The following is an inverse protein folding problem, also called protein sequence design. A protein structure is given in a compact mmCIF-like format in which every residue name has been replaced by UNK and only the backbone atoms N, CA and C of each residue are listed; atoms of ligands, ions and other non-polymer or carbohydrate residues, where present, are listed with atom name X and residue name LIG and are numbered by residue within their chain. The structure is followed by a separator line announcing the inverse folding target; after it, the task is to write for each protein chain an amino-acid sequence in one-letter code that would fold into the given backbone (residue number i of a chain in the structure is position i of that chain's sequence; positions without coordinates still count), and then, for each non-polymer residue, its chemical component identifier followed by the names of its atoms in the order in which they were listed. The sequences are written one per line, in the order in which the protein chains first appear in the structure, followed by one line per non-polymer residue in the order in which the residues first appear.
data_IF_460048522329
#
_entry.id   IF_460048522329
#
_cell.length_a   1.000
_cell.length_b   1.000
_cell.length_c   1.000
_cell.angle_alpha   90.00
_cell.angle_beta   90.00
_cell.angle_gamma   90.00
#
_symmetry.space_group_name_H-M   'P 1'
#
loop_
_entity.id
_entity.type
_entity.pdbx_description
1 polymer ?
#
# COMPACT_ATOMS: atom_id res chain seq x y z
N UNK A 1 8.53 26.82 2.66
CA UNK A 1 8.02 28.47 1.85
C UNK A 1 7.03 28.60 2.37
N UNK A 2 6.76 29.67 2.83
CA UNK A 2 5.58 30.68 3.40
C UNK A 2 5.01 30.68 1.93
N UNK A 3 3.75 30.53 2.44
CA UNK A 3 2.36 30.64 1.60
C UNK A 3 2.46 32.20 0.77
N UNK A 4 1.83 32.24 -0.37
CA UNK A 4 2.09 33.75 -0.96
C UNK A 4 1.10 34.45 -0.66
N UNK A 5 -0.36 34.16 -0.28
CA UNK A 5 -1.28 34.36 0.10
C UNK A 5 -1.74 33.66 1.61
N UNK A 6 -2.04 34.13 2.69
CA UNK A 6 -1.99 33.66 4.39
C UNK A 6 -3.32 32.33 3.91
N UNK A 7 -3.13 31.58 2.88
CA UNK A 7 -4.08 30.51 2.93
C UNK A 7 -3.29 29.28 2.89
N UNK A 8 -3.35 28.54 4.26
CA UNK A 8 -2.90 27.47 4.96
C UNK A 8 -3.60 26.31 4.97
N UNK A 9 -3.49 25.22 4.85
CA UNK A 9 -4.56 23.65 4.71
C UNK A 9 -5.19 24.07 6.44
N UNK A 10 -5.03 24.55 7.29
CA UNK A 10 -6.15 24.51 8.22
C UNK A 10 -7.22 25.63 7.94
N UNK A 11 -6.52 26.82 7.35
CA UNK A 11 -7.47 27.62 7.04
C UNK A 11 -8.95 27.38 6.31
N UNK A 12 -8.07 26.12 4.96
CA UNK A 12 -9.22 25.60 3.93
C UNK A 12 -9.69 24.89 4.83
N UNK A 13 -9.81 23.86 5.44
CA UNK A 13 -10.50 23.08 6.38
C UNK A 13 -11.21 23.83 7.09
N UNK A 14 -10.65 24.54 8.24
CA UNK A 14 -11.82 25.15 8.92
C UNK A 14 -13.19 25.92 7.93
N UNK A 15 -12.67 26.08 6.57
CA UNK A 15 -13.75 27.02 5.68
C UNK A 15 -14.85 25.80 4.96
N UNK A 16 -14.07 24.62 4.58
CA UNK A 16 -14.74 22.98 4.23
C UNK A 16 -15.89 22.54 5.42
N UNK A 17 -15.42 22.62 6.44
CA UNK A 17 -16.18 22.23 7.27
C UNK A 17 -17.53 23.07 7.89
N UNK A 18 -17.81 24.16 6.95
CA UNK A 18 -19.23 25.19 7.00
C UNK A 18 -19.35 24.98 5.51
N UNK A 19 -19.24 24.27 4.54
CA UNK A 19 -19.30 24.37 3.36
C UNK A 19 -20.41 22.88 3.21
N UNK A 20 -20.99 22.50 4.06
CA UNK A 20 -21.66 21.03 4.06
C UNK A 20 -21.06 19.93 3.59
N UNK A 21 -19.74 19.77 3.83
CA UNK A 21 -19.22 18.78 2.93
C UNK A 21 -19.87 17.41 3.32
N UNK A 22 -19.71 16.32 2.19
CA UNK A 22 -19.86 14.65 2.26
C UNK A 22 -18.52 14.21 2.44
N UNK A 23 -17.80 14.60 1.50
CA UNK A 23 -16.45 13.59 1.43
C UNK A 23 -15.06 15.23 1.24
N UNK A 24 -13.81 14.95 2.14
CA UNK A 24 -13.16 16.28 2.50
C UNK A 24 -11.68 14.99 1.57
N UNK A 25 -11.03 15.79 0.69
CA UNK A 25 -9.44 15.41 0.02
C UNK A 25 -8.51 16.17 0.90
N UNK A 26 -7.64 15.64 1.58
CA UNK A 26 -6.45 16.21 2.06
C UNK A 26 -5.59 15.67 1.11
N UNK A 27 -4.72 16.50 0.35
CA UNK A 27 -3.74 16.32 -0.31
C UNK A 27 -2.70 15.58 0.40
N UNK A 28 -2.19 15.85 1.42
CA UNK A 28 -1.54 15.20 1.85
C UNK A 28 -1.00 15.54 3.76
N UNK A 29 -0.72 14.57 4.90
CA UNK A 29 -1.09 15.02 6.51
C UNK A 29 0.14 15.39 6.85
N UNK A 30 1.22 15.94 6.95
CA UNK A 30 2.61 16.43 6.86
C UNK A 30 2.28 16.47 8.44
N UNK A 31 1.81 17.20 9.07
CA UNK A 31 1.46 18.16 10.32
C UNK A 31 0.53 17.63 11.19
N UNK A 32 0.94 17.26 12.41
CA UNK A 32 0.15 16.92 13.71
C UNK A 32 -1.09 18.20 13.43
N UNK A 33 -1.53 19.11 13.24
CA UNK A 33 -2.36 20.08 13.26
C UNK A 33 -3.20 19.65 11.93
N UNK A 34 -2.63 19.72 10.65
CA UNK A 34 -3.75 18.79 9.76
C UNK A 34 -4.39 17.69 9.49
N UNK A 35 -3.23 16.66 10.11
CA UNK A 35 -3.87 15.08 10.91
C UNK A 35 -4.74 15.44 11.87
N UNK A 36 -4.89 15.98 12.73
CA UNK A 36 -5.92 16.23 13.66
C UNK A 36 -7.12 17.08 13.27
N UNK A 37 -7.24 17.50 12.54
CA UNK A 37 -8.88 18.19 11.76
C UNK A 37 -9.27 17.67 10.60
N UNK A 38 -8.05 16.42 10.53
CA UNK A 38 -8.94 15.33 9.26
C UNK A 38 -9.35 14.43 10.13
N UNK A 39 -8.69 14.15 10.89
CA UNK A 39 -9.58 12.99 12.48
C UNK A 39 -10.63 13.75 12.99
N UNK A 40 -11.03 14.92 13.40
CA UNK A 40 -12.17 15.21 13.72
C UNK A 40 -12.98 15.21 12.78
N UNK A 41 -13.12 15.97 11.81
CA UNK A 41 -13.34 15.78 10.50
C UNK A 41 -13.77 14.22 10.17
N UNK A 42 -13.06 13.55 9.89
CA UNK A 42 -13.76 12.18 10.10
C UNK A 42 -14.99 11.45 11.36
N UNK A 43 -14.96 11.93 12.75
CA UNK A 43 -15.24 11.71 13.28
C UNK A 43 -16.66 12.32 13.74
N UNK A 44 -17.02 13.54 12.83
CA UNK A 44 -18.01 14.24 12.64
C UNK A 44 -18.65 13.56 11.36
N UNK A 45 -18.49 12.62 11.22
CA UNK A 45 -19.42 11.79 9.94
C UNK A 45 -19.09 12.46 8.39
N UNK A 46 -17.65 12.87 8.06
CA UNK A 46 -17.53 13.04 6.89
C UNK A 46 -16.31 11.60 6.69
N UNK A 47 -16.51 11.70 5.07
CA UNK A 47 -15.49 10.60 4.87
C UNK A 47 -14.23 11.58 4.54
N UNK A 48 -12.87 11.17 4.64
CA UNK A 48 -11.66 11.71 5.21
C UNK A 48 -10.59 11.06 3.99
N UNK A 49 -10.52 11.31 3.32
CA UNK A 49 -9.00 10.91 2.19
C UNK A 49 -7.74 11.28 2.07
N UNK A 50 -6.50 10.99 2.37
CA UNK A 50 -5.15 11.53 2.80
C UNK A 50 -4.45 10.98 2.36
N UNK A 51 -3.35 11.37 2.38
CA UNK A 51 -1.98 10.49 2.16
C UNK A 51 -1.03 11.08 3.22
N UNK A 52 -0.16 10.25 2.92
CA UNK A 52 0.97 10.22 3.96
C UNK A 52 2.37 9.60 3.11
N UNK A 53 3.75 9.64 3.48
CA UNK A 53 4.53 8.97 2.63
C UNK A 53 5.16 7.81 3.67
N UNK A 54 5.21 7.02 3.90
CA UNK A 54 5.44 5.80 4.86
C UNK A 54 5.88 4.24 4.27
N UNK A 55 6.01 3.22 4.00
CA UNK A 55 6.90 2.36 3.63
C UNK A 55 5.53 1.00 3.36
N UNK A 56 4.92 1.41 4.47
CA UNK A 56 3.53 0.26 4.28
C UNK A 56 2.37 0.62 5.20
N UNK A 57 1.32 -0.43 5.17
CA UNK A 57 0.13 0.40 5.47
C UNK A 57 0.25 0.36 7.42
N UNK A 58 1.00 -0.52 8.07
CA UNK A 58 1.07 -1.13 9.50
C UNK A 58 2.01 0.27 9.84
N UNK A 59 3.26 0.74 9.23
CA UNK A 59 4.03 2.30 9.38
C UNK A 59 3.46 3.02 9.73
N UNK A 60 1.87 3.43 8.89
CA UNK A 60 1.16 4.73 8.83
C UNK A 60 0.31 4.71 9.48
N UNK A 61 -0.53 4.15 10.50
CA UNK A 61 -0.52 4.40 12.08
C UNK A 61 0.17 4.42 13.03
N UNK A 62 1.67 3.98 12.86
CA UNK A 62 2.69 4.50 13.97
C UNK A 62 2.80 6.07 13.46
N UNK A 63 3.74 6.11 12.03
CA UNK A 63 3.86 7.53 11.61
C UNK A 63 2.49 8.76 12.32
N UNK A 64 1.36 8.24 11.97
CA UNK A 64 0.01 9.19 12.67
C UNK A 64 0.35 9.40 14.26
N UNK A 65 0.88 8.40 14.39
CA UNK A 65 0.55 8.46 16.35
C UNK A 65 2.28 9.13 16.66
N UNK A 66 3.24 9.11 16.40
CA UNK A 66 4.01 10.03 15.93
C UNK A 66 4.34 11.28 15.85
N UNK A 67 3.29 11.54 14.78
CA UNK A 67 2.80 12.94 14.53
C UNK A 67 1.97 14.01 15.83
N UNK A 68 1.75 13.02 16.91
CA UNK A 68 1.25 13.41 18.05
C UNK A 68 -0.60 13.33 18.13
N UNK A 69 -1.08 12.36 17.07
CA UNK A 69 -2.44 12.01 17.42
C UNK A 69 -2.74 11.49 18.50
N UNK A 70 -4.19 11.50 19.11
CA UNK A 70 -4.65 10.85 20.38
C UNK A 70 -5.22 9.29 19.51
N UNK A 71 -4.58 8.18 20.26
CA UNK A 71 -4.74 7.05 19.61
C UNK A 71 -6.20 6.96 19.69
N UNK A 72 -6.46 7.21 20.47
CA UNK A 72 -8.14 6.82 20.77
C UNK A 72 -9.47 7.49 19.61
N UNK A 73 -8.88 8.63 19.44
CA UNK A 73 -9.98 9.30 18.66
C UNK A 73 -9.12 8.80 16.84
N UNK A 74 -7.94 8.93 17.16
CA UNK A 74 -7.33 8.16 15.40
C UNK A 74 -8.36 6.89 15.09
N UNK A 75 -7.77 5.89 16.36
CA UNK A 75 -8.67 4.27 15.83
C UNK A 75 -9.81 4.52 15.83
N UNK A 76 -11.01 5.25 15.85
CA UNK A 76 -12.39 5.36 16.18
C UNK A 76 -12.86 6.06 14.78
N UNK A 77 -11.59 7.03 14.03
CA UNK A 77 -12.04 7.30 13.11
C UNK A 77 -11.05 6.39 11.97
N UNK A 78 -10.56 5.51 12.24
CA UNK A 78 -9.80 4.89 11.08
C UNK A 78 -10.53 3.60 10.45
N UNK A 79 -10.86 4.02 8.78
CA UNK A 79 -11.70 3.19 7.87
C UNK A 79 -10.68 1.83 7.44
N UNK A 80 -9.54 2.57 7.40
CA UNK A 80 -8.14 1.71 6.77
C UNK A 80 -7.28 2.46 5.81
N UNK A 81 -6.32 1.69 5.37
CA UNK A 81 -5.23 2.26 5.02
C UNK A 81 -4.70 1.52 3.68
N UNK A 82 -4.30 2.23 2.79
CA UNK A 82 -3.65 1.64 1.71
C UNK A 82 -2.62 1.61 1.40
N UNK A 83 -1.39 1.11 1.10
CA UNK A 83 -0.07 1.27 0.98
C UNK A 83 -0.06 0.85 -0.68
N UNK A 84 0.68 1.64 -1.24
CA UNK A 84 0.79 0.95 -3.03
C UNK A 84 2.68 1.19 -3.25
N UNK A 85 2.81 0.30 -3.87
CA UNK A 85 3.85 1.09 -5.15
C UNK A 85 3.24 0.63 -6.60
N UNK A 86 4.28 1.21 -7.37
CA UNK A 86 3.92 1.08 -8.95
C UNK A 86 5.10 -0.10 -9.44
N UNK A 87 4.85 -0.88 -10.26
CA UNK A 87 5.60 -1.86 -10.81
C UNK A 87 5.52 -1.63 -12.47
N UNK A 88 6.48 -1.93 -13.40
CA UNK A 88 6.51 -1.96 -14.87
C UNK A 88 5.69 -2.58 -15.25
N UNK A 89 4.92 -3.22 -16.37
CA UNK A 89 3.77 -4.22 -16.93
C UNK A 89 4.86 -4.73 -18.05
N UNK A 90 5.08 -5.56 -17.97
CA UNK A 90 5.46 -6.70 -19.25
C UNK A 90 4.59 -6.06 -20.55
N UNK A 91 5.74 -5.99 -21.68
CA UNK A 91 4.75 -5.58 -23.01
C UNK A 91 3.61 -6.77 -23.60
N UNK A 92 2.70 -6.27 -23.58
CA UNK A 92 1.71 -7.23 -24.16
C UNK A 92 2.09 -7.86 -25.33
N UNK A 93 3.00 -7.65 -26.45
CA UNK A 93 3.16 -7.93 -27.69
C UNK A 93 4.25 -8.71 -28.03
N UNK A 94 5.36 -8.43 -26.93
CA UNK A 94 6.99 -9.34 -27.01
C UNK A 94 7.14 -10.18 -25.62
N UNK A 95 6.04 -10.20 -24.62
CA UNK A 95 6.53 -10.85 -23.22
C UNK A 95 6.15 -12.78 -23.81
N UNK A 96 7.31 -13.18 -23.54
CA UNK A 96 7.79 -14.67 -24.17
C UNK A 96 7.55 -15.52 -22.51
N UNK A 97 7.48 -16.63 -22.48
CA UNK A 97 7.34 -17.61 -21.20
C UNK A 97 8.97 -18.00 -21.15
N UNK A 98 9.27 -17.81 -19.90
CA UNK A 98 10.38 -18.92 -19.60
C UNK A 98 10.75 -19.53 -17.96
N UNK A 99 11.30 -20.53 -18.27
CA UNK A 99 11.40 -21.54 -16.89
C UNK A 99 12.28 -20.82 -15.89
N UNK A 100 11.71 -20.22 -14.47
CA UNK A 100 12.59 -19.56 -13.60
C UNK A 100 13.66 -20.29 -13.17
N UNK A 101 14.79 -19.96 -12.83
CA UNK A 101 16.14 -20.73 -12.09
C UNK A 101 15.27 -21.12 -10.47
N UNK A 102 15.86 -22.21 -10.45
CA UNK A 102 15.51 -23.30 -8.60
C UNK A 102 15.34 -21.84 -7.49
N UNK A 103 16.50 -20.72 -7.82
CA UNK A 103 16.43 -19.96 -6.75
C UNK A 103 16.11 -18.74 -6.81
N UNK A 104 15.00 -18.44 -8.01
CA UNK A 104 14.34 -17.20 -8.41
C UNK A 104 12.87 -17.94 -7.69
N UNK A 105 12.43 -19.47 -7.96
CA UNK A 105 11.30 -19.77 -7.39
C UNK A 105 11.28 -19.78 -5.60
N UNK A 106 12.36 -20.61 -5.57
CA UNK A 106 13.11 -20.33 -3.69
C UNK A 106 12.47 -19.03 -2.94
N UNK A 107 13.36 -17.96 -3.89
CA UNK A 107 13.04 -16.61 -3.08
C UNK A 107 11.36 -15.87 -3.02
N UNK A 108 10.97 -16.53 -4.32
CA UNK A 108 9.13 -16.13 -4.38
C UNK A 108 8.57 -17.13 -3.50
N UNK A 109 8.87 -18.57 -3.29
CA UNK A 109 8.14 -18.73 -2.38
C UNK A 109 8.07 -18.14 -0.66
N UNK A 110 10.01 -18.14 -0.54
CA UNK A 110 10.04 -17.53 0.88
C UNK A 110 9.25 -16.19 0.96
N UNK A 111 9.73 -15.27 0.13
CA UNK A 111 9.11 -14.00 0.43
C UNK A 111 7.81 -13.86 0.33
N UNK A 112 7.11 -14.41 -0.03
CA UNK A 112 5.53 -15.05 -0.28
C UNK A 112 4.94 -15.79 1.02
N UNK A 113 6.05 -16.06 2.03
CA UNK A 113 5.28 -17.12 3.05
C UNK A 113 5.05 -18.48 2.64
N UNK A 114 6.09 -19.59 3.17
CA UNK A 114 5.95 -20.84 2.58
C UNK A 114 4.36 -21.59 2.87
N UNK A 115 4.04 -21.08 4.02
CA UNK A 115 2.24 -21.72 4.39
C UNK A 115 1.54 -20.66 3.42
N UNK A 116 1.51 -19.71 3.23
CA UNK A 116 0.44 -19.10 2.62
C UNK A 116 0.49 -19.02 1.11
N UNK A 117 1.97 -19.37 0.62
CA UNK A 117 2.20 -19.43 -0.72
C UNK A 117 1.66 -20.94 -1.63
N UNK A 118 1.66 -21.96 -0.43
CA UNK A 118 0.78 -23.28 -1.07
C UNK A 118 -0.91 -22.82 -1.03
N UNK A 119 -1.39 -21.50 -0.86
CA UNK A 119 -2.65 -21.42 -0.96
C UNK A 119 -2.70 -21.12 -2.16
N UNK A 120 -1.83 -20.39 -3.37
CA UNK A 120 -2.15 -20.04 -4.34
C UNK A 120 -2.23 -21.71 -5.56
N UNK A 121 -1.72 -22.48 -4.67
CA UNK A 121 -2.37 -24.16 -5.56
C UNK A 121 -0.80 -24.05 -7.00
N UNK A 122 0.18 -23.75 -6.90
CA UNK A 122 1.15 -23.74 -7.91
C UNK A 122 2.03 -24.83 -8.05
N UNK A 123 1.93 -25.29 -9.20
CA UNK A 123 3.19 -26.63 -9.39
C UNK A 123 4.71 -25.87 -9.83
N UNK A 124 5.17 -25.74 -8.85
CA UNK A 124 7.10 -25.14 -9.19
C UNK A 124 7.81 -25.95 -10.44
N UNK A 125 7.37 -27.17 -10.11
CA UNK A 125 8.15 -28.24 -11.19
C UNK A 125 7.42 -28.03 -12.83
N UNK A 126 6.63 -27.79 -13.01
CA UNK A 126 6.05 -27.19 -14.71
C UNK A 126 5.93 -25.80 -14.71
N UNK A 127 6.29 -24.79 -13.60
CA UNK A 127 5.41 -23.26 -13.82
C UNK A 127 6.09 -22.15 -14.97
N UNK A 128 6.31 -21.64 -15.88
CA UNK A 128 6.69 -20.97 -16.42
C UNK A 128 5.91 -19.56 -16.02
N UNK A 129 7.05 -18.36 -16.05
CA UNK A 129 6.81 -17.23 -15.74
C UNK A 129 7.32 -16.53 -17.23
N UNK A 130 6.45 -14.92 -16.83
CA UNK A 130 6.39 -14.39 -18.16
C UNK A 130 7.34 -13.58 -17.90
N UNK A 131 8.26 -13.06 -18.79
CA UNK A 131 9.61 -12.31 -18.84
C UNK A 131 9.58 -11.31 -20.44
N UNK A 132 10.49 -10.28 -20.05
CA UNK A 132 10.85 -8.95 -21.11
C UNK A 132 11.61 -9.55 -21.83
N UNK A 133 11.67 -9.20 -23.31
CA UNK A 133 12.00 -9.77 -24.50
C UNK A 133 12.35 -7.88 -25.46
N UNK A 134 11.42 -7.08 -25.16
CA UNK A 134 11.67 -6.13 -26.03
C UNK A 134 11.55 -6.21 -27.44
N UNK A 135 10.84 -4.90 -28.03
CA UNK A 135 9.82 -4.93 -29.32
C UNK A 135 10.17 -2.95 -29.24
N UNK A 136 9.90 -2.81 -30.58
CA UNK A 136 9.87 -1.39 -31.25
C UNK A 136 8.67 -0.84 -30.15
N UNK A 137 7.13 -1.45 -30.18
CA UNK A 137 6.03 -1.50 -29.21
C UNK A 137 6.74 -0.61 -27.87
N UNK A 138 7.98 -1.30 -27.44
CA UNK A 138 7.85 -0.91 -26.16
C UNK A 138 9.02 -0.24 -26.24
N UNK A 139 10.00 0.24 -27.17
CA UNK A 139 11.26 0.83 -27.49
C UNK A 139 12.56 -0.13 -26.71
N UNK A 140 11.96 -1.16 -26.96
CA UNK A 140 13.07 -2.31 -26.60
C UNK A 140 13.62 -2.90 -25.43
N UNK A 141 12.58 -2.20 -24.41
CA UNK A 141 12.86 -2.06 -22.97
C UNK A 141 11.82 -3.70 -22.30
N UNK A 142 10.89 -3.95 -23.16
CA UNK A 142 10.51 -5.29 -22.78
C UNK A 142 9.02 -5.36 -21.77
N UNK A 143 8.95 -3.67 -21.52
CA UNK A 143 7.64 -3.13 -20.39
C UNK A 143 6.96 -1.94 -21.29
N UNK A 144 5.60 -2.17 -21.26
CA UNK A 144 4.52 -0.73 -21.35
C UNK A 144 3.58 -1.23 -20.22
N UNK A 145 3.59 0.63 -19.91
CA UNK A 145 2.50 0.81 -19.18
C UNK A 145 3.02 0.48 -17.49
N UNK A 146 2.41 0.71 -16.36
CA UNK A 146 2.63 0.21 -14.90
C UNK A 146 1.64 -0.55 -14.16
N UNK A 147 1.81 -1.37 -13.09
CA UNK A 147 0.73 -2.05 -11.97
C UNK A 147 0.95 -1.57 -11.14
N UNK A 148 -0.21 -1.01 -10.04
CA UNK A 148 0.28 -1.09 -8.90
C UNK A 148 -0.04 -2.28 -8.25
N UNK A 149 1.09 -2.73 -7.44
CA UNK A 149 0.86 -3.56 -6.07
C UNK A 149 0.25 -2.75 -4.63
N UNK A 150 -0.31 -3.51 -3.79
CA UNK A 150 -1.20 -2.94 -2.63
C UNK A 150 -1.28 -3.72 -1.74
N UNK A 151 -1.15 -2.76 -0.26
CA UNK A 151 -1.39 -3.93 0.43
C UNK A 151 -2.67 -2.67 1.49
N UNK A 152 -3.35 -3.35 2.05
CA UNK A 152 -4.85 -2.50 2.50
C UNK A 152 -4.87 -3.21 3.90
N UNK A 153 -4.77 -2.35 4.83
CA UNK A 153 -5.28 -2.93 5.69
C UNK A 153 -6.45 -1.95 6.16
N UNK A 154 -7.07 -2.68 6.81
CA UNK A 154 -8.88 -2.57 7.33
C UNK A 154 -8.51 -2.28 8.72
N UNK A 155 -9.31 -1.00 9.18
CA UNK A 155 -9.32 -1.10 10.90
C UNK A 155 -10.78 -1.91 11.54
N UNK A 156 -10.31 -2.69 11.77
CA UNK A 156 -11.24 -3.79 12.56
C UNK A 156 -11.11 -3.64 13.91
N UNK A 157 -11.98 -4.09 14.62
CA UNK A 157 -11.98 -3.68 15.94
C UNK A 157 -10.94 -4.04 16.93
N UNK A 158 -10.48 -5.47 16.16
CA UNK A 158 -8.97 -5.70 16.84
C UNK A 158 -8.09 -5.23 16.42
N UNK A 159 -7.88 -4.67 15.55
CA UNK A 159 -6.47 -3.84 15.01
C UNK A 159 -7.13 -2.44 15.55
N UNK A 160 -7.77 -1.89 15.82
CA UNK A 160 -8.37 -0.69 16.61
C UNK A 160 -8.08 -0.69 17.79
N UNK A 161 -8.43 -2.04 18.66
CA UNK A 161 -7.54 -2.50 19.73
C UNK A 161 -6.44 -2.03 20.26
N UNK A 162 -5.30 -2.37 19.53
CA UNK A 162 -3.76 -2.49 19.10
C UNK A 162 -3.49 -1.17 19.48
N UNK A 163 -4.13 -0.10 18.46
CA UNK A 163 -3.83 1.55 18.20
C UNK A 163 -4.15 1.80 19.60
N UNK A 164 -5.24 2.01 20.01
CA UNK A 164 -5.73 2.28 21.73
C UNK A 164 -4.35 2.21 22.49
N UNK A 165 -3.97 0.48 22.48
CA UNK A 165 -2.93 0.68 23.16
C UNK A 165 -1.74 0.65 22.76
N UNK A 166 -1.14 1.81 21.81
CA UNK A 166 -0.01 2.19 21.05
C UNK A 166 0.96 0.60 21.39
N UNK A 167 0.55 -0.27 20.52
CA UNK A 167 1.04 -1.38 20.24
C UNK A 167 2.26 -1.35 19.30
N UNK A 168 3.10 -2.33 19.52
CA UNK A 168 4.43 -2.82 18.59
C UNK A 168 3.63 -2.70 16.91
N UNK A 169 4.95 -2.43 15.91
CA UNK A 169 4.42 -2.35 14.55
C UNK A 169 4.21 -3.63 14.19
N UNK A 170 4.84 -4.63 14.51
CA UNK A 170 4.93 -5.90 14.41
C UNK A 170 3.70 -6.98 14.71
N UNK A 171 3.11 -6.28 15.74
CA UNK A 171 1.67 -6.96 16.39
C UNK A 171 0.42 -6.37 15.45
N UNK A 172 0.49 -4.54 15.37
CA UNK A 172 -0.06 -4.57 14.24
C UNK A 172 -0.37 -5.08 13.34
N UNK A 173 1.00 -5.16 12.23
CA UNK A 173 1.00 -6.22 10.83
C UNK A 173 0.34 -7.20 11.27
N UNK A 174 0.72 -8.43 12.13
CA UNK A 174 0.40 -9.41 12.19
C UNK A 174 -1.42 -9.63 12.42
N UNK A 175 -1.89 -8.85 13.36
CA UNK A 175 -3.34 -8.51 13.35
C UNK A 175 -4.01 -8.31 11.88
N UNK A 176 -3.31 -7.45 11.11
CA UNK A 176 -3.89 -6.84 10.03
C UNK A 176 -3.69 -8.05 8.65
N UNK A 177 -2.47 -9.05 9.04
CA UNK A 177 -2.44 -10.44 8.29
C UNK A 177 -3.85 -10.92 8.24
N UNK A 178 -3.76 -11.54 9.70
CA UNK A 178 -4.72 -12.11 10.57
C UNK A 178 -6.20 -12.10 9.69
N UNK A 179 -6.42 -10.39 9.71
CA UNK A 179 -7.67 -9.65 9.24
C UNK A 179 -7.81 -9.94 7.83
N UNK A 180 -6.57 -10.61 6.90
CA UNK A 180 -6.50 -10.75 6.09
C UNK A 180 -6.10 -9.93 5.07
N UNK A 181 -5.26 -8.80 5.13
CA UNK A 181 -4.70 -8.21 4.49
C UNK A 181 -2.99 -8.66 3.85
N UNK A 182 -2.87 -8.80 2.25
CA UNK A 182 -1.76 -9.00 2.13
C UNK A 182 -0.61 -7.99 2.03
N UNK A 183 0.17 -8.49 2.23
CA UNK A 183 1.65 -7.45 1.79
C UNK A 183 1.98 -7.45 0.54
N UNK A 184 2.50 -6.25 0.02
CA UNK A 184 2.78 -5.52 -1.43
C UNK A 184 3.73 -6.92 -2.24
N UNK A 185 4.48 -7.41 -1.76
CA UNK A 185 5.44 -8.62 -2.10
C UNK A 185 4.62 -9.78 -1.99
N UNK A 186 3.46 -10.05 -1.53
CA UNK A 186 2.28 -10.98 -1.62
C UNK A 186 1.65 -10.49 -2.81
N UNK A 187 1.48 -9.64 -3.12
CA UNK A 187 0.54 -8.83 -4.44
C UNK A 187 1.42 -8.87 -5.55
N UNK A 188 2.46 -8.73 -5.30
CA UNK A 188 3.47 -8.34 -6.50
C UNK A 188 3.83 -9.81 -7.08
N UNK A 189 3.68 -10.67 -5.99
CA UNK A 189 4.49 -12.08 -6.53
C UNK A 189 3.13 -12.55 -7.18
N UNK A 190 1.25 -12.82 -6.70
CA UNK A 190 0.45 -13.15 -7.84
C UNK A 190 0.72 -12.19 -9.01
N UNK A 191 0.80 -11.13 -9.21
CA UNK A 191 1.33 -10.58 -10.45
C UNK A 191 1.90 -10.89 -11.44
N UNK A 192 2.93 -11.49 -10.98
CA UNK A 192 4.22 -12.28 -11.69
C UNK A 192 3.61 -13.72 -12.21
N UNK A 193 2.45 -14.51 -11.20
CA UNK A 193 2.38 -15.54 -11.76
C UNK A 193 1.42 -15.46 -12.87
N UNK A 194 0.34 -14.36 -12.57
CA UNK A 194 -0.79 -13.80 -13.73
C UNK A 194 0.13 -13.08 -15.06
N UNK A 195 1.70 -13.33 -15.05
CA UNK A 195 2.32 -12.89 -16.37
C UNK A 195 1.81 -10.94 -16.86
N UNK A 196 1.68 -10.18 -15.58
CA UNK A 196 1.52 -9.12 -15.90
C UNK A 196 3.04 -8.02 -15.18
N UNK A 197 3.60 -8.75 -14.88
CA UNK A 197 5.16 -7.99 -14.61
C UNK A 197 6.08 -9.17 -14.14
N UNK A 198 7.57 -8.94 -13.90
CA UNK A 198 8.31 -10.23 -13.66
C UNK A 198 8.71 -10.05 -12.17
N UNK A 199 9.62 -10.53 -12.14
CA UNK A 199 10.73 -10.61 -10.64
C UNK A 199 11.63 -9.52 -10.37
N UNK A 200 12.09 -9.16 -11.40
CA UNK A 200 13.17 -8.16 -11.60
C UNK A 200 12.41 -6.93 -11.00
N UNK A 201 11.29 -6.56 -11.33
CA UNK A 201 10.94 -5.58 -11.00
C UNK A 201 9.86 -5.37 -9.70
N UNK A 202 9.73 -6.48 -9.02
CA UNK A 202 9.31 -6.92 -7.79
C UNK A 202 10.62 -6.74 -6.70
N UNK A 203 11.92 -6.97 -7.00
CA UNK A 203 13.20 -6.69 -6.40
C UNK A 203 13.72 -5.33 -6.16
N UNK A 204 12.89 -4.87 -7.62
CA UNK A 204 13.29 -3.19 -7.69
C UNK A 204 12.69 -2.13 -6.79
N UNK A 205 11.23 -3.16 -6.54
CA UNK A 205 10.35 -2.35 -6.39
C UNK A 205 10.10 -2.35 -4.58
N UNK A 206 10.18 -3.57 -4.53
CA UNK A 206 9.65 -3.65 -2.72
C UNK A 206 11.10 -4.31 -2.04
N UNK A 207 12.10 -3.80 -1.70
CA UNK A 207 13.33 -3.43 -0.64
C UNK A 207 12.59 -4.66 0.18
N UNK A 208 13.86 -5.14 0.95
CA UNK A 208 13.49 -5.90 2.27
C UNK A 208 12.86 -5.12 3.33
#
# INVERSE_FOLDING_TARGET
MLPKIDFTFATAMRAFLRADPDVILIGEMRDHETASIGVEASLTGHLVLSTLHTNSAPETITRLLDLGLDPVNFSDALLGVLAQRLMRTLCPKCKAPYKPPQKELDHLVDAYGEEDFKTLNIDLDTVELMGPVGCTDCGDTGYKGRTGIHELLIGTNELQALIYKKAELALIREQALSDGMRTMKQDGIEKIFAGLTDYIQLLRVVAE
#
